data_IF_977489757738
#
_entry.id   IF_977489757738
#
_cell.length_a   1.000
_cell.length_b   1.000
_cell.length_c   1.000
_cell.angle_alpha   90.00
_cell.angle_beta   90.00
_cell.angle_gamma   90.00
#
_symmetry.space_group_name_H-M   'P 1'
#
loop_
_entity.id
_entity.type
_entity.pdbx_description
1 polymer ?
#
# COMPACT_ATOMS: atom_id res chain seq x y z
N UNK A 1 -17.97 8.59 -17.54
CA UNK A 1 -17.12 8.10 -19.24
C UNK A 1 -17.86 6.48 -19.70
N UNK A 2 -18.10 6.08 -19.92
CA UNK A 2 -18.20 4.10 -19.33
C UNK A 2 -17.39 3.86 -21.26
N UNK A 3 -17.47 2.24 -20.38
CA UNK A 3 -16.18 1.66 -20.74
C UNK A 3 -15.54 0.99 -19.63
N UNK A 4 -16.12 0.96 -18.03
CA UNK A 4 -15.78 1.07 -16.81
C UNK A 4 -14.09 1.83 -16.05
N UNK A 5 -14.48 3.06 -16.12
CA UNK A 5 -15.48 3.91 -17.35
C UNK A 5 -14.15 3.97 -18.34
N UNK A 6 -12.99 3.19 -19.21
CA UNK A 6 -11.96 2.38 -19.76
C UNK A 6 -10.88 1.69 -18.88
N UNK A 7 -11.23 1.43 -18.32
CA UNK A 7 -10.62 -0.01 -16.91
C UNK A 7 -9.71 1.06 -16.01
N UNK A 8 -10.59 1.33 -15.12
CA UNK A 8 -9.91 2.18 -13.77
C UNK A 8 -9.15 3.28 -14.02
N UNK A 9 -8.71 4.18 -15.59
CA UNK A 9 -7.65 4.69 -15.63
C UNK A 9 -6.11 4.26 -15.12
N UNK A 10 -6.05 2.99 -15.38
CA UNK A 10 -4.97 2.26 -15.48
C UNK A 10 -3.96 2.11 -14.07
N UNK A 11 -4.82 1.70 -12.94
CA UNK A 11 -4.11 1.35 -11.74
C UNK A 11 -3.19 2.82 -11.23
N UNK A 12 -3.14 3.56 -11.59
CA UNK A 12 -2.67 4.78 -10.87
C UNK A 12 -3.14 5.52 -9.75
N UNK A 13 -3.39 5.26 -8.59
CA UNK A 13 -4.18 6.22 -7.65
C UNK A 13 -3.76 7.59 -7.51
N UNK A 14 -2.83 7.54 -8.01
CA UNK A 14 -2.27 9.21 -8.37
C UNK A 14 -2.83 10.38 -9.21
N UNK A 15 -3.24 8.94 -10.21
CA UNK A 15 -4.24 10.07 -11.47
C UNK A 15 -5.66 10.29 -10.79
N UNK A 16 -5.98 9.16 -9.95
CA UNK A 16 -7.34 9.35 -9.49
C UNK A 16 -7.94 10.42 -8.46
N UNK A 17 -6.48 10.50 -7.74
CA UNK A 17 -6.40 11.05 -6.70
C UNK A 17 -6.45 12.90 -7.44
N UNK A 18 -5.56 13.05 -8.56
CA UNK A 18 -5.74 14.51 -9.40
C UNK A 18 -7.03 14.52 -9.71
N UNK A 19 -7.87 13.68 -10.27
CA UNK A 19 -8.99 13.88 -11.06
C UNK A 19 -10.25 14.24 -9.80
N UNK A 20 -10.43 13.55 -8.81
CA UNK A 20 -10.84 14.09 -7.59
C UNK A 20 -10.91 15.22 -6.99
N UNK A 21 -9.63 15.75 -6.94
CA UNK A 21 -9.13 17.16 -6.51
C UNK A 21 -9.70 18.14 -7.42
N UNK A 22 -9.52 18.15 -8.51
CA UNK A 22 -10.02 19.09 -9.82
C UNK A 22 -11.15 19.19 -9.46
N UNK A 23 -12.31 18.09 -9.50
CA UNK A 23 -13.50 17.95 -9.34
C UNK A 23 -13.91 18.65 -8.00
N UNK A 24 -13.30 18.44 -6.62
CA UNK A 24 -13.54 19.03 -5.75
C UNK A 24 -13.49 20.37 -5.63
N UNK A 25 -12.03 20.86 -6.11
CA UNK A 25 -11.93 22.53 -6.49
C UNK A 25 -13.29 23.35 -7.40
N UNK A 26 -13.47 22.03 -8.54
CA UNK A 26 -14.75 23.12 -9.48
C UNK A 26 -16.06 23.66 -8.69
N UNK A 27 -16.31 21.98 -8.46
CA UNK A 27 -17.35 22.10 -7.07
C UNK A 27 -17.71 22.80 -5.98
N UNK A 28 -16.89 23.58 -5.42
CA UNK A 28 -16.41 24.37 -4.37
C UNK A 28 -16.60 25.93 -4.97
N UNK A 29 -16.80 25.98 -6.26
CA UNK A 29 -16.85 27.58 -7.12
C UNK A 29 -18.44 26.87 -7.58
N UNK A 30 -19.07 26.39 -7.54
CA UNK A 30 -19.95 26.37 -7.77
C UNK A 30 -21.49 26.01 -6.60
N UNK A 31 -21.16 25.56 -5.66
CA UNK A 31 -22.13 25.38 -4.73
C UNK A 31 -21.40 25.89 -3.21
N UNK A 32 -22.36 26.16 -2.34
CA UNK A 32 -22.35 26.72 -1.04
C UNK A 32 -22.60 25.56 -0.41
N UNK A 33 -23.54 24.86 -0.42
CA UNK A 33 -24.30 23.76 0.48
C UNK A 33 -23.45 22.88 1.03
N UNK A 34 -22.27 22.67 0.13
CA UNK A 34 -21.76 21.08 0.45
C UNK A 34 -19.89 21.77 0.49
N UNK A 35 -20.17 23.06 0.93
CA UNK A 35 -18.69 23.96 1.16
C UNK A 35 -17.81 22.68 2.41
N UNK A 36 -18.29 22.50 3.39
CA UNK A 36 -17.71 22.45 4.48
C UNK A 36 -17.55 20.71 4.20
N UNK A 37 -17.92 19.81 3.74
CA UNK A 37 -18.13 18.69 3.36
C UNK A 37 -16.69 18.44 1.93
N UNK A 38 -17.11 19.55 1.15
CA UNK A 38 -16.03 19.51 -0.03
C UNK A 38 -14.42 20.17 0.38
N UNK A 39 -14.36 21.13 1.77
CA UNK A 39 -13.62 21.21 2.17
C UNK A 39 -12.75 20.31 3.18
N UNK A 40 -13.55 19.44 3.83
CA UNK A 40 -13.65 18.07 4.40
C UNK A 40 -12.47 16.86 3.43
N UNK A 41 -13.13 16.38 2.53
CA UNK A 41 -12.16 15.57 1.05
C UNK A 41 -11.41 16.39 0.56
N UNK A 42 -11.13 17.77 0.48
CA UNK A 42 -9.94 18.45 -0.09
C UNK A 42 -8.66 18.04 0.86
N UNK A 43 -9.41 18.13 2.21
CA UNK A 43 -7.93 18.31 2.93
C UNK A 43 -7.23 16.67 2.54
N UNK A 44 -8.32 15.83 2.99
CA UNK A 44 -7.94 14.29 3.10
C UNK A 44 -7.44 14.22 2.04
N UNK A 45 -7.45 14.63 0.91
CA UNK A 45 -6.86 14.06 -0.65
C UNK A 45 -5.46 14.57 -0.53
N UNK A 46 -5.34 16.16 -0.11
CA UNK A 46 -3.99 16.75 -0.54
C UNK A 46 -3.54 16.33 0.82
N UNK A 47 -3.68 15.47 1.88
CA UNK A 47 -2.77 14.89 3.00
C UNK A 47 -2.41 13.95 2.38
N UNK A 48 -2.98 12.96 1.36
CA UNK A 48 -2.72 11.59 1.14
C UNK A 48 -2.23 11.70 -0.14
N UNK A 49 -1.64 12.79 -1.02
CA UNK A 49 -1.43 12.74 -2.32
C UNK A 49 0.00 12.48 -2.32
N UNK A 50 1.01 13.41 -1.29
CA UNK A 50 2.22 12.70 -1.10
C UNK A 50 2.79 11.14 -0.96
N UNK A 51 1.75 10.73 -0.21
CA UNK A 51 1.86 9.11 -0.04
C UNK A 51 1.72 8.12 -0.97
N UNK A 52 0.39 8.49 -1.84
CA UNK A 52 -0.06 7.76 -2.80
C UNK A 52 0.57 7.86 -4.32
N UNK A 53 1.49 9.12 -4.64
CA UNK A 53 2.55 9.37 -5.72
C UNK A 53 3.38 8.18 -5.44
N UNK A 54 4.00 7.84 -4.16
CA UNK A 54 5.47 7.28 -3.57
C UNK A 54 4.98 5.58 -3.97
N UNK A 55 3.22 5.21 -3.57
CA UNK A 55 2.99 3.69 -3.61
C UNK A 55 2.61 3.89 -5.39
N UNK A 56 2.37 4.96 -5.91
CA UNK A 56 2.58 4.42 -7.73
C UNK A 56 4.27 4.19 -8.27
N UNK A 57 4.96 5.56 -7.83
CA UNK A 57 5.96 5.22 -7.80
C UNK A 57 6.52 3.57 -7.41
N UNK A 58 6.75 3.36 -6.68
CA UNK A 58 7.06 1.43 -5.99
C UNK A 58 6.42 0.85 -6.37
N UNK A 59 5.39 0.41 -7.18
CA UNK A 59 4.50 -0.46 -7.51
C UNK A 59 5.10 -0.90 -9.04
N UNK A 60 5.38 0.51 -9.67
CA UNK A 60 6.02 0.60 -11.21
C UNK A 60 7.37 -0.26 -11.06
N UNK A 61 8.35 0.45 -10.03
CA UNK A 61 9.56 -0.57 -10.16
C UNK A 61 9.27 -1.56 -9.70
N UNK A 62 8.43 -2.35 -8.85
CA UNK A 62 8.46 -3.89 -8.38
C UNK A 62 8.23 -4.18 -10.11
N UNK A 63 6.96 -4.06 -10.74
CA UNK A 63 6.77 -4.52 -12.16
C UNK A 63 5.60 -5.43 -11.07
N UNK A 64 5.14 -4.91 -10.32
CA UNK A 64 3.62 -5.64 -9.43
C UNK A 64 2.41 -5.46 -9.98
N UNK A 65 1.58 -6.41 -10.22
CA UNK A 65 0.55 -6.72 -10.81
C UNK A 65 -0.17 -5.84 -9.48
N UNK A 66 -1.07 -4.74 -9.91
CA UNK A 66 -2.46 -4.19 -8.82
C UNK A 66 -2.89 -5.01 -7.46
N UNK A 67 -2.77 -4.68 -6.71
CA UNK A 67 -3.51 -5.52 -5.64
C UNK A 67 -5.07 -4.72 -5.76
N UNK A 68 -5.98 -6.40 -5.48
CA UNK A 68 -7.42 -5.69 -5.33
C UNK A 68 -7.67 -4.39 -4.39
N UNK A 69 -6.89 -4.28 -2.74
CA UNK A 69 -6.81 -3.61 -2.13
C UNK A 69 -6.89 -1.97 -2.93
N UNK A 70 -5.91 -1.64 -3.82
CA UNK A 70 -5.46 -0.27 -4.72
C UNK A 70 -6.44 -0.35 -5.86
N UNK A 71 -7.06 -1.21 -6.57
CA UNK A 71 -7.99 -1.20 -7.29
C UNK A 71 -9.50 -0.61 -6.75
N UNK A 72 -10.18 -1.37 -5.62
CA UNK A 72 -10.85 -1.16 -4.73
C UNK A 72 -10.83 0.35 -4.24
N UNK A 73 -9.71 0.78 -3.94
CA UNK A 73 -9.06 2.33 -3.22
C UNK A 73 -9.86 3.64 -5.11
N UNK A 74 -8.90 3.12 -6.01
CA UNK A 74 -9.24 3.65 -7.20
C UNK A 74 -10.82 3.96 -7.27
N UNK A 75 -11.46 2.92 -7.42
CA UNK A 75 -12.42 2.92 -7.31
C UNK A 75 -13.93 3.42 -6.57
N UNK A 76 -13.31 3.65 -5.37
CA UNK A 76 -14.07 4.44 -4.58
C UNK A 76 -13.67 6.12 -4.51
N UNK A 77 -12.46 6.39 -5.09
CA UNK A 77 -11.84 7.70 -5.71
C UNK A 77 -12.61 7.93 -6.99
N UNK A 78 -12.87 7.54 -7.66
CA UNK A 78 -13.59 7.53 -9.21
C UNK A 78 -15.34 7.93 -8.48
N UNK A 79 -16.04 7.06 -7.76
CA UNK A 79 -17.08 6.81 -7.18
C UNK A 79 -17.65 8.67 -6.83
N UNK A 80 -16.35 9.42 -5.81
CA UNK A 80 -16.09 10.28 -4.94
C UNK A 80 -16.13 11.32 -6.19
N UNK A 81 -15.37 11.54 -7.45
CA UNK A 81 -15.25 12.51 -7.87
C UNK A 81 -16.73 12.64 -9.25
N UNK A 82 -17.47 11.40 -9.48
CA UNK A 82 -18.66 11.74 -9.83
C UNK A 82 -19.68 12.20 -9.00
N UNK A 83 -19.97 11.84 -7.62
CA UNK A 83 -20.55 12.24 -6.63
C UNK A 83 -20.80 13.58 -6.32
N UNK A 84 -19.42 14.24 -6.60
CA UNK A 84 -18.89 15.25 -6.38
C UNK A 84 -19.58 16.63 -7.27
N UNK A 85 -19.34 15.89 -8.53
CA UNK A 85 -19.52 16.70 -9.90
C UNK A 85 -21.08 16.64 -9.79
N UNK A 86 -21.66 15.66 -9.51
CA UNK A 86 -22.97 16.15 -8.89
C UNK A 86 -23.53 16.66 -8.94
N UNK A 87 -22.78 17.41 -7.03
CA UNK A 87 -23.12 17.94 -6.31
C UNK A 87 -23.14 19.27 -6.99
N UNK A 88 -22.48 19.69 -7.36
CA UNK A 88 -22.16 21.04 -8.58
C UNK A 88 -23.50 21.23 -9.59
N UNK A 89 -24.30 20.44 -9.99
CA UNK A 89 -25.19 20.65 -10.98
C UNK A 89 -26.31 20.92 -10.05
N UNK A 90 -26.75 20.86 -8.93
CA UNK A 90 -27.69 20.35 -7.93
C UNK A 90 -28.17 22.15 -7.83
N UNK A 91 -29.31 22.69 -8.33
CA UNK A 91 -30.00 23.97 -8.33
C UNK A 91 -29.76 24.15 -6.98
N UNK A 92 -30.11 25.31 -6.25
CA UNK A 92 -30.06 25.89 -4.68
C UNK A 92 -31.10 25.81 -4.21
N UNK A 93 -32.36 25.64 -5.09
CA UNK A 93 -33.52 25.90 -4.33
C UNK A 93 -33.95 24.16 -4.53
N UNK A 94 -33.26 22.78 -4.58
CA UNK A 94 -34.04 21.81 -4.96
C UNK A 94 -32.89 21.06 -3.13
N UNK A 95 -33.86 21.56 -2.14
CA UNK A 95 -33.04 20.99 -0.81
C UNK A 95 -33.52 20.17 -0.60
N UNK A 96 -34.72 18.98 -1.24
CA UNK A 96 -34.38 17.37 -1.02
C UNK A 96 -33.59 16.86 -1.58
N UNK A 97 -33.26 17.16 -3.07
CA UNK A 97 -31.72 16.90 -3.46
C UNK A 97 -30.22 16.91 -3.16
N UNK A 98 -30.57 18.21 -2.34
CA UNK A 98 -29.08 18.71 -1.48
C UNK A 98 -29.11 17.34 -0.29
N UNK A 99 -30.24 17.43 0.53
CA UNK A 99 -30.21 16.34 1.33
C UNK A 99 -29.35 15.22 1.22
N UNK A 100 -30.01 14.29 0.03
CA UNK A 100 -30.02 13.67 -0.27
C UNK A 100 -27.90 13.30 -0.74
N UNK A 101 -27.60 14.12 -1.72
CA UNK A 101 -26.33 14.36 -1.87
C UNK A 101 -25.56 14.58 -0.87
N UNK A 102 -25.66 15.19 0.41
CA UNK A 102 -25.20 15.30 0.91
C UNK A 102 -24.93 13.66 2.47
N UNK A 103 -26.34 13.15 2.32
CA UNK A 103 -26.41 11.68 2.54
C UNK A 103 -25.16 10.47 2.35
N UNK A 104 -25.07 10.90 0.58
CA UNK A 104 -24.57 9.79 -0.13
C UNK A 104 -23.02 10.49 -0.10
N UNK A 105 -22.37 11.72 0.30
CA UNK A 105 -21.53 11.89 0.28
C UNK A 105 -20.29 11.61 1.78
N UNK A 106 -21.37 11.60 2.73
CA UNK A 106 -20.53 10.88 4.08
C UNK A 106 -20.80 9.66 3.86
N UNK A 107 -21.58 8.94 3.11
CA UNK A 107 -21.54 7.07 3.17
C UNK A 107 -20.13 7.11 2.24
N UNK A 108 -19.70 8.09 1.37
CA UNK A 108 -18.68 7.65 0.79
C UNK A 108 -17.28 7.92 1.71
N UNK A 109 -17.20 9.29 2.21
CA UNK A 109 -16.39 9.55 3.27
C UNK A 109 -16.14 8.03 4.10
N UNK A 110 -17.35 7.87 5.07
CA UNK A 110 -17.29 6.38 5.53
C UNK A 110 -16.56 5.23 4.67
N UNK A 111 -16.93 4.95 3.66
CA UNK A 111 -16.51 3.90 2.82
C UNK A 111 -15.00 4.18 2.29
N UNK A 112 -14.37 5.10 2.69
CA UNK A 112 -13.17 5.41 2.08
C UNK A 112 -12.39 5.22 3.43
N UNK A 113 -12.98 6.06 4.65
CA UNK A 113 -12.12 5.65 5.89
C UNK A 113 -12.19 3.93 6.76
N UNK A 114 -13.37 3.20 6.17
CA UNK A 114 -13.21 1.96 6.35
C UNK A 114 -12.21 1.00 5.32
N UNK A 115 -12.01 1.50 4.32
CA UNK A 115 -11.09 1.32 3.26
C UNK A 115 -9.58 1.21 3.66
N UNK A 116 -9.55 2.25 4.50
CA UNK A 116 -8.13 2.41 4.68
C UNK A 116 -7.80 2.08 6.22
N UNK A 117 -8.72 1.73 7.21
CA UNK A 117 -8.19 1.73 8.14
C UNK A 117 -8.69 0.54 8.31
N UNK A 118 -9.10 -0.49 8.35
CA UNK A 118 -9.79 -1.98 8.05
C UNK A 118 -8.70 -2.95 6.98
N UNK A 119 -9.42 -2.33 5.99
CA UNK A 119 -8.67 -3.51 4.77
C UNK A 119 -7.40 -3.48 4.55
N UNK A 120 -6.80 -2.07 4.43
CA UNK A 120 -5.41 -2.07 3.88
C UNK A 120 -4.71 -1.93 5.28
N UNK A 121 -5.11 -2.17 6.82
CA UNK A 121 -4.24 -2.32 7.66
C UNK A 121 -4.01 -4.27 7.49
N UNK A 122 -5.20 -4.86 7.13
CA UNK A 122 -5.36 -6.36 7.21
C UNK A 122 -4.53 -6.71 6.14
N UNK A 123 -4.30 -6.01 4.88
CA UNK A 123 -3.87 -6.24 3.71
C UNK A 123 -2.43 -6.43 3.95
N UNK A 124 -2.14 -5.27 4.94
CA UNK A 124 -0.33 -4.92 5.09
C UNK A 124 0.17 -5.82 6.48
N UNK A 125 -0.85 -6.30 7.27
CA UNK A 125 -0.16 -7.32 8.13
C UNK A 125 -0.28 -8.64 7.68
N UNK A 126 -1.16 -9.38 6.18
CA UNK A 126 -1.03 -10.56 6.20
C UNK A 126 0.51 -10.52 4.77
N UNK A 127 0.78 -8.80 4.46
CA UNK A 127 2.30 -8.95 3.04
C UNK A 127 3.28 -8.91 4.39
N UNK A 128 2.65 -8.52 5.04
CA UNK A 128 4.54 -8.52 6.42
C UNK A 128 4.74 -9.92 6.52
N UNK A 129 3.70 -10.31 7.10
CA UNK A 129 3.59 -12.09 7.51
C UNK A 129 4.30 -12.93 6.51
N UNK A 130 4.00 -12.47 4.93
CA UNK A 130 4.39 -13.23 3.75
C UNK A 130 6.26 -12.92 3.51
N UNK A 131 6.31 -11.56 4.00
CA UNK A 131 7.87 -11.30 3.90
C UNK A 131 8.55 -12.05 5.26
N UNK A 132 8.00 -12.30 6.39
CA UNK A 132 8.50 -12.96 7.79
C UNK A 132 8.46 -14.24 7.22
N UNK A 133 8.14 -14.64 6.69
CA UNK A 133 8.32 -16.12 6.26
C UNK A 133 9.42 -16.57 5.27
N UNK A 134 9.23 -16.37 4.14
CA UNK A 134 10.11 -16.00 2.93
C UNK A 134 11.77 -15.52 3.98
N UNK A 135 11.71 -14.40 4.71
CA UNK A 135 12.99 -14.20 5.10
C UNK A 135 13.18 -15.45 6.12
N UNK A 136 12.62 -16.13 6.68
CA UNK A 136 12.98 -17.28 7.80
C UNK A 136 13.77 -18.33 6.70
N UNK A 137 12.70 -18.29 6.02
CA UNK A 137 13.26 -19.57 4.94
C UNK A 137 14.94 -19.43 3.70
N UNK A 138 14.46 -18.25 4.01
CA UNK A 138 16.22 -17.75 3.38
C UNK A 138 17.43 -17.65 4.33
N UNK A 139 17.14 -17.44 5.42
CA UNK A 139 18.05 -17.23 7.02
C UNK A 139 18.59 -19.13 6.71
N UNK A 140 16.70 -20.04 7.44
CA UNK A 140 17.24 -21.08 7.06
C UNK A 140 18.47 -22.09 5.93
N UNK A 141 18.35 -21.57 5.21
CA UNK A 141 18.94 -21.88 4.03
C UNK A 141 20.39 -21.67 3.90
N UNK A 142 20.42 -20.57 4.38
CA UNK A 142 21.97 -19.54 4.47
C UNK A 142 22.79 -20.36 6.04
N UNK A 143 21.88 -20.50 7.02
CA UNK A 143 22.50 -21.33 7.65
C UNK A 143 23.08 -23.22 7.40
N UNK A 144 22.20 -23.18 6.51
CA UNK A 144 22.70 -24.94 5.89
C UNK A 144 24.03 -24.81 4.61
N UNK A 145 24.36 -23.40 3.93
CA UNK A 145 24.99 -23.14 3.26
C UNK A 145 26.83 -22.73 4.25
N UNK A 146 26.28 -22.35 5.67
CA UNK A 146 27.47 -22.27 6.57
C UNK A 146 27.91 -23.96 6.57
N UNK A 147 29.00 -24.52 6.11
CA UNK A 147 29.21 -25.81 6.27
C UNK A 147 29.95 -26.11 7.71
N UNK A 148 29.43 -26.54 8.34
CA UNK A 148 30.76 -26.56 10.49
C UNK A 148 31.96 -26.46 9.61
N UNK A 149 32.45 -25.54 10.37
CA UNK A 149 34.09 -25.31 10.62
C UNK A 149 34.84 -26.30 10.93
N UNK A 150 35.45 -27.30 10.01
CA UNK A 150 36.08 -28.53 10.34
C UNK A 150 37.15 -28.45 11.54
N UNK A 151 36.34 -28.24 12.81
CA UNK A 151 37.32 -28.56 13.94
C UNK A 151 37.97 -29.75 13.47
N UNK A 152 39.65 -29.24 12.98
CA UNK A 152 40.59 -29.88 12.79
C UNK A 152 40.87 -30.85 13.96
N UNK A 153 41.05 -32.32 14.40
CA UNK A 153 41.54 -33.22 15.28
C UNK A 153 43.25 -32.60 15.02
N UNK A 154 43.41 -31.73 16.14
CA UNK A 154 45.33 -32.14 16.49
C UNK A 154 45.19 -32.97 16.88
N UNK A 155 45.36 -34.52 16.84
CA UNK A 155 45.89 -35.49 17.71
C UNK A 155 47.16 -35.39 18.16
N UNK A 156 47.39 -34.35 19.21
CA UNK A 156 48.45 -34.20 20.14
C UNK A 156 48.86 -35.50 20.48
N UNK A 157 49.66 -36.76 20.19
CA UNK A 157 50.02 -37.65 20.53
C UNK A 157 51.20 -38.32 19.64
N UNK A 158 52.30 -37.27 19.23
CA UNK A 158 53.52 -38.14 18.65
C UNK A 158 54.21 -37.43 18.89
N UNK A 159 55.10 -37.45 20.38
CA UNK A 159 56.44 -37.04 20.89
C UNK A 159 56.57 -38.43 22.51
N UNK A 160 57.19 -39.21 22.60
CA UNK A 160 57.82 -39.62 23.55
C UNK A 160 57.64 -41.19 23.97
N UNK A 161 58.12 -41.83 22.81
CA UNK A 161 59.42 -43.29 23.67
C UNK A 161 59.73 -44.04 22.71
N UNK A 162 60.86 -43.87 21.92
CA UNK A 162 61.65 -44.75 21.28
C UNK A 162 63.10 -44.76 21.86
N UNK A 163 63.63 -44.69 23.11
CA UNK A 163 64.89 -45.14 23.27
C UNK A 163 65.19 -46.56 23.96
N UNK A 164 66.14 -46.82 22.81
CA UNK A 164 66.89 -48.32 22.58
C UNK A 164 67.57 -47.92 21.44
N UNK A 165 68.84 -48.42 21.03
CA UNK A 165 70.12 -48.35 22.12
C UNK A 165 71.32 -48.25 21.35
N UNK A 166 72.13 -47.56 21.40
CA UNK A 166 73.53 -48.07 22.14
C UNK A 166 74.53 -48.17 20.78
N UNK A 167 75.79 -47.45 21.16
CA UNK A 167 76.80 -48.59 20.91
C UNK A 167 78.27 -47.93 21.51
N UNK A 168 78.42 -48.95 22.60
CA UNK A 168 79.93 -48.52 22.92
C UNK A 168 80.97 -49.52 22.12
N UNK A 169 82.07 -48.70 21.73
CA UNK A 169 83.31 -49.52 21.23
C UNK A 169 83.46 -50.11 20.09
#
# INVERSE_FOLDING_TARGET
>A
MSGIEAILLAATPGIAFQLLYDAIRHAKTKTRQFEDILTRLQNTVKLLAPKINEIDRLNKELENSPKEEIIAFVRQLVKAKELVFTCSEIPSWNLIKQYRYAERLDELDSSLQRLLNVEFQAAQCHDILKILAEVTKMNQKLDEMNFPEKDGDIDANDVASTNHGNSTK
#
